data_IF_768547545485
#
_entry.id   IF_768547545485
#
_cell.length_a   1.000
_cell.length_b   1.000
_cell.length_c   1.000
_cell.angle_alpha   90.00
_cell.angle_beta   90.00
_cell.angle_gamma   90.00
#
_symmetry.space_group_name_H-M   'P 1'
#
loop_
_entity.id
_entity.type
_entity.pdbx_description
1 polymer ?
#
# COMPACT_ATOMS: atom_id res chain seq x y z
N UNK A 1 28.18 10.64 3.74
CA UNK A 1 27.96 8.89 4.43
C UNK A 1 26.72 8.53 4.33
N UNK A 2 25.72 9.34 5.17
CA UNK A 2 24.30 9.27 4.92
C UNK A 2 23.09 8.74 4.31
N UNK A 3 23.81 9.48 3.28
CA UNK A 3 22.16 9.46 1.51
C UNK A 3 22.44 8.26 1.38
N UNK A 4 23.39 7.60 1.59
CA UNK A 4 23.91 6.13 0.59
C UNK A 4 22.72 5.19 1.60
N UNK A 5 23.03 4.96 2.77
CA UNK A 5 22.40 4.38 3.67
C UNK A 5 20.82 4.56 4.03
N UNK A 6 20.15 5.91 4.09
CA UNK A 6 19.07 6.42 4.09
C UNK A 6 17.73 5.89 2.76
N UNK A 7 18.62 5.91 1.47
CA UNK A 7 18.19 5.68 0.28
C UNK A 7 18.03 4.19 -0.08
N UNK A 8 18.89 3.57 0.40
CA UNK A 8 18.72 1.25 0.32
C UNK A 8 17.42 1.31 1.29
N UNK A 9 17.93 1.88 3.20
CA UNK A 9 16.80 1.71 3.59
C UNK A 9 15.12 2.06 3.64
N UNK A 10 15.45 3.34 2.54
CA UNK A 10 13.96 3.61 2.11
C UNK A 10 13.47 2.74 1.09
N UNK A 11 14.13 2.35 0.17
CA UNK A 11 13.91 1.13 -1.22
C UNK A 11 13.66 -0.01 -0.37
N UNK A 12 14.22 -0.92 0.63
CA UNK A 12 14.04 -1.88 1.30
C UNK A 12 12.39 -1.68 2.41
N UNK A 13 11.84 -0.70 2.58
CA UNK A 13 10.37 -0.27 2.83
C UNK A 13 10.11 0.52 2.14
N UNK A 14 10.08 0.55 0.91
CA UNK A 14 9.49 1.62 -0.07
C UNK A 14 7.80 0.74 -0.12
N UNK A 15 7.59 -0.38 -0.30
CA UNK A 15 5.92 -1.09 -0.24
C UNK A 15 5.65 -1.25 1.33
N UNK A 16 5.89 -0.93 2.30
CA UNK A 16 5.51 -0.66 3.27
C UNK A 16 4.80 0.54 3.59
N UNK A 17 5.78 2.07 2.99
CA UNK A 17 5.10 3.29 2.92
C UNK A 17 4.02 3.08 2.14
N UNK A 18 4.17 2.43 0.67
CA UNK A 18 3.02 2.63 -0.15
C UNK A 18 1.62 1.56 0.56
N UNK A 19 1.73 1.28 1.62
CA UNK A 19 0.94 0.39 1.97
C UNK A 19 0.55 1.55 2.88
N UNK A 20 1.33 2.16 3.78
CA UNK A 20 0.76 2.96 5.11
C UNK A 20 0.28 4.41 4.54
N UNK A 21 0.43 4.55 3.47
CA UNK A 21 0.19 6.13 2.87
C UNK A 21 -1.29 5.44 2.21
N UNK A 22 -1.45 4.44 1.70
CA UNK A 22 -3.00 3.68 1.46
C UNK A 22 -3.87 3.75 2.18
N UNK A 23 -3.36 3.07 3.39
CA UNK A 23 -4.71 3.01 4.63
C UNK A 23 -4.55 4.33 5.22
N UNK A 24 -3.67 5.53 5.38
CA UNK A 24 -4.02 6.73 5.80
C UNK A 24 -4.73 7.44 4.84
N UNK A 25 -4.59 7.31 3.43
CA UNK A 25 -5.60 8.28 2.08
C UNK A 25 -6.75 7.51 2.60
N UNK A 26 -7.34 5.70 2.68
CA UNK A 26 -8.45 5.61 2.89
C UNK A 26 -9.24 6.02 3.93
N UNK A 27 -8.45 5.95 5.61
CA UNK A 27 -8.66 6.27 6.63
C UNK A 27 -9.33 7.57 6.79
N UNK A 28 -8.45 8.68 6.10
CA UNK A 28 -8.92 9.74 5.99
C UNK A 28 -10.15 10.25 5.30
N UNK A 29 -10.11 9.81 3.95
CA UNK A 29 -11.23 9.78 2.89
C UNK A 29 -12.57 9.50 3.76
N UNK A 30 -12.73 8.38 4.73
CA UNK A 30 -13.85 7.97 4.97
C UNK A 30 -14.16 8.82 6.14
N UNK A 31 -13.03 9.01 7.13
CA UNK A 31 -13.15 10.31 8.04
C UNK A 31 -14.18 11.71 8.09
N UNK A 32 -13.22 11.78 6.62
CA UNK A 32 -13.94 13.13 5.83
C UNK A 32 -15.35 13.15 5.65
N UNK A 33 -15.69 12.12 4.69
CA UNK A 33 -17.03 11.66 4.52
C UNK A 33 -17.91 11.32 4.84
N UNK A 34 -17.56 10.41 5.95
CA UNK A 34 -18.84 10.18 7.32
C UNK A 34 -19.09 11.45 8.02
N UNK A 35 -18.13 12.17 8.28
CA UNK A 35 -18.49 13.45 9.37
C UNK A 35 -19.95 13.84 9.40
N UNK A 36 -20.64 14.10 9.79
CA UNK A 36 -21.67 15.23 9.90
C UNK A 36 -21.51 16.30 9.04
N UNK A 37 -21.09 17.27 8.94
CA UNK A 37 -21.08 18.24 8.15
C UNK A 37 -20.60 18.17 6.76
N UNK A 38 -20.52 16.59 6.08
CA UNK A 38 -19.99 16.14 4.67
C UNK A 38 -20.77 15.01 4.10
N UNK A 39 -21.52 14.76 5.10
CA UNK A 39 -21.94 13.70 4.89
C UNK A 39 -22.82 13.79 3.55
N UNK A 40 -22.28 12.80 2.86
CA UNK A 40 -22.90 12.43 1.20
C UNK A 40 -24.06 11.37 1.40
N UNK A 41 -24.61 11.84 0.54
CA UNK A 41 -25.85 10.67 0.47
C UNK A 41 -25.26 9.25 -0.18
N UNK A 42 -24.70 7.92 0.04
CA UNK A 42 -24.51 6.89 -0.16
C UNK A 42 -23.20 6.71 0.05
N UNK A 43 -22.82 7.21 1.61
CA UNK A 43 -21.40 6.63 2.00
C UNK A 43 -20.24 7.02 1.02
N UNK A 44 -18.98 6.79 1.06
CA UNK A 44 -17.79 6.91 1.16
C UNK A 44 -17.19 6.51 -0.15
N UNK A 45 -16.83 7.30 -1.14
CA UNK A 45 -16.67 7.51 -2.88
C UNK A 45 -15.84 5.93 -2.88
N UNK A 46 -16.48 5.13 -3.54
CA UNK A 46 -16.17 3.94 -3.70
C UNK A 46 -15.24 3.51 -5.05
N UNK A 47 -15.29 4.46 -6.21
CA UNK A 47 -14.58 4.58 -7.34
C UNK A 47 -13.04 5.36 -6.80
N UNK A 48 -13.34 5.87 -5.75
CA UNK A 48 -11.86 6.57 -5.10
C UNK A 48 -11.18 5.63 -4.04
N UNK A 49 -11.92 4.75 -3.54
CA UNK A 49 -11.37 3.82 -2.70
C UNK A 49 -11.18 2.72 -3.92
N UNK A 50 -11.71 2.22 -4.62
CA UNK A 50 -11.21 1.17 -5.51
C UNK A 50 -10.15 1.88 -6.44
N UNK A 51 -10.11 2.84 -6.99
CA UNK A 51 -8.89 3.62 -7.72
C UNK A 51 -7.65 3.48 -6.34
N UNK A 52 -7.45 3.75 -5.89
CA UNK A 52 -6.71 4.28 -4.84
C UNK A 52 -5.76 2.45 -4.35
N UNK A 53 -6.66 1.68 -4.28
CA UNK A 53 -6.52 0.26 -3.78
C UNK A 53 -5.79 -0.30 -5.23
N UNK A 54 -6.37 -0.29 -6.58
CA UNK A 54 -5.94 -0.69 -7.50
C UNK A 54 -4.70 0.05 -8.12
N UNK A 55 -4.18 1.38 -7.49
CA UNK A 55 -2.92 2.19 -8.03
C UNK A 55 -1.99 1.97 -6.74
N UNK A 56 -2.08 1.25 -5.79
CA UNK A 56 -1.37 0.87 -4.68
C UNK A 56 -0.90 -0.62 -4.46
N UNK A 57 -1.98 -1.47 -5.19
CA UNK A 57 -1.64 -2.74 -5.73
C UNK A 57 -0.64 -2.85 -6.95
N UNK A 58 -1.16 -2.03 -8.08
CA UNK A 58 -0.12 -2.19 -9.09
C UNK A 58 1.56 -1.36 -8.99
N UNK A 59 1.30 -0.34 -8.10
CA UNK A 59 2.59 0.13 -7.56
C UNK A 59 3.74 -1.38 -6.77
N UNK A 60 3.17 -1.46 -5.73
CA UNK A 60 3.18 -3.22 -4.95
C UNK A 60 3.84 -4.51 -5.74
N UNK A 61 3.05 -4.18 -7.05
CA UNK A 61 3.42 -5.30 -8.09
C UNK A 61 4.64 -4.82 -9.07
N UNK A 62 4.82 -3.70 -9.53
CA UNK A 62 5.80 -3.45 -9.81
C UNK A 62 6.86 -2.81 -9.24
N UNK A 63 7.21 -2.85 -8.21
CA UNK A 63 8.49 -2.87 -6.68
C UNK A 63 8.79 -4.62 -6.81
N UNK A 64 7.52 -5.26 -6.45
CA UNK A 64 8.14 -6.51 -6.63
C UNK A 64 8.85 -7.01 -7.96
N UNK A 65 8.33 -6.76 -9.07
CA UNK A 65 8.39 -7.16 -10.31
C UNK A 65 9.91 -6.46 -10.37
N UNK A 66 10.64 -5.27 -10.22
CA UNK A 66 11.82 -4.54 -10.01
C UNK A 66 12.47 -5.56 -9.25
N UNK A 67 12.62 -6.18 -8.65
CA UNK A 67 13.00 -7.08 -7.60
C UNK A 67 13.06 -8.57 -8.16
N UNK A 68 12.82 -9.19 -9.20
CA UNK A 68 12.83 -10.48 -9.70
C UNK A 68 13.97 -11.03 -10.05
N UNK A 69 15.15 -10.36 -10.11
CA UNK A 69 16.55 -10.79 -9.91
C UNK A 69 16.96 -11.66 -9.20
N UNK A 70 16.05 -11.30 -7.93
CA UNK A 70 16.33 -12.56 -6.34
C UNK A 70 15.79 -13.65 -6.92
N UNK A 71 14.33 -13.79 -7.75
CA UNK A 71 13.83 -15.46 -8.16
C UNK A 71 15.05 -16.04 -9.01
N UNK A 72 16.15 -15.41 -9.61
CA UNK A 72 16.78 -15.86 -10.48
C UNK A 72 18.42 -16.44 -10.08
N UNK A 73 18.88 -15.11 -9.07
CA UNK A 73 19.94 -16.00 -7.92
C UNK A 73 19.70 -15.42 -6.81
N UNK A 74 18.88 -16.62 -6.19
CA UNK A 74 18.66 -16.54 -4.72
C UNK A 74 20.19 -16.45 -3.76
N UNK A 75 20.75 -17.25 -4.13
CA UNK A 75 22.37 -17.49 -3.21
C UNK A 75 23.19 -16.24 -3.08
N UNK A 76 22.83 -15.45 -4.15
CA UNK A 76 23.67 -14.21 -4.31
C UNK A 76 22.89 -12.75 -3.92
N UNK A 77 21.58 -12.94 -3.40
CA UNK A 77 20.62 -12.37 -3.51
C UNK A 77 20.87 -11.58 -1.67
N UNK A 78 21.41 -10.04 -1.87
CA UNK A 78 21.82 -9.60 -0.63
C UNK A 78 20.44 -9.25 0.75
N UNK A 79 20.53 -9.29 1.94
CA UNK A 79 19.55 -9.14 2.98
C UNK A 79 18.32 -7.95 1.94
N UNK A 80 19.12 -6.73 2.17
CA UNK A 80 17.84 -6.03 1.22
C UNK A 80 16.99 -6.32 0.12
N UNK A 81 17.03 -7.17 -0.54
CA UNK A 81 16.52 -7.94 -1.73
C UNK A 81 15.58 -8.34 -0.66
N UNK A 82 16.07 -9.31 0.04
CA UNK A 82 14.82 -10.43 0.53
C UNK A 82 13.38 -9.07 1.45
N UNK A 83 14.45 -8.11 2.41
CA UNK A 83 13.25 -6.88 2.81
C UNK A 83 12.53 -6.48 1.80
N UNK A 84 12.98 -6.24 0.73
CA UNK A 84 12.12 -5.62 -0.13
C UNK A 84 10.74 -6.42 -0.57
N UNK A 85 11.42 -7.57 -1.18
CA UNK A 85 9.90 -8.81 -1.82
C UNK A 85 9.39 -9.24 -0.22
N UNK A 86 9.53 -9.67 0.78
CA UNK A 86 9.02 -10.09 2.30
C UNK A 86 7.89 -8.43 2.39
N UNK A 87 8.42 -7.34 2.30
CA UNK A 87 8.21 -5.93 2.52
C UNK A 87 6.68 -5.99 1.48
N UNK A 88 7.03 -6.29 0.22
CA UNK A 88 5.96 -6.37 -1.35
C UNK A 88 5.00 -6.97 -0.71
N UNK A 89 5.31 -8.37 -0.27
CA UNK A 89 3.83 -9.20 0.50
C UNK A 89 3.10 -8.84 1.74
N UNK A 90 3.80 -8.52 2.71
CA UNK A 90 3.28 -7.87 3.57
C UNK A 90 2.36 -6.59 3.32
N UNK A 91 2.93 -5.68 2.31
CA UNK A 91 2.45 -4.75 1.66
C UNK A 91 0.74 -4.80 1.09
N UNK A 92 1.02 -6.09 0.46
CA UNK A 92 0.02 -6.58 -0.60
C UNK A 92 -1.19 -7.32 0.16
N UNK A 93 -0.88 -7.81 1.40
CA UNK A 93 -1.89 -8.69 2.43
C UNK A 93 -2.38 -7.26 2.86
N UNK A 94 -1.99 -6.15 3.36
CA UNK A 94 -2.14 -5.39 4.02
C UNK A 94 -3.04 -4.32 3.18
N UNK A 95 -3.13 -3.89 1.82
CA UNK A 95 -3.87 -3.63 1.39
C UNK A 95 -5.10 -4.13 0.75
N UNK A 96 -5.21 -5.57 0.78
CA UNK A 96 -6.30 -6.52 0.56
C UNK A 96 -7.03 -6.21 1.77
N UNK A 97 -6.05 -6.62 3.05
CA UNK A 97 -7.03 -6.27 4.51
C UNK A 97 -7.71 -5.13 4.35
N UNK A 98 -7.23 -4.11 4.12
CA UNK A 98 -7.97 -2.48 4.30
C UNK A 98 -8.71 -2.34 3.78
N UNK A 99 -8.61 -2.46 2.82
CA UNK A 99 -9.42 -2.08 0.96
C UNK A 99 -10.46 -3.18 1.38
N UNK A 100 -10.15 -4.30 1.25
CA UNK A 100 -11.76 -5.07 1.07
C UNK A 100 -13.33 -5.09 2.02
N UNK A 101 -12.62 -4.72 3.29
CA UNK A 101 -13.66 -4.05 4.67
C UNK A 101 -14.34 -2.86 3.33
N UNK A 102 -13.59 -1.97 3.30
CA UNK A 102 -14.03 -0.62 3.14
C UNK A 102 -14.41 -0.52 1.32
N UNK A 103 -14.57 -1.77 0.94
CA UNK A 103 -15.30 -1.72 -0.38
C UNK A 103 -16.68 -2.10 0.06
N UNK A 104 -16.44 -3.82 0.97
CA UNK A 104 -18.24 -4.39 1.53
C UNK A 104 -18.68 -3.10 2.41
N UNK A 105 -18.28 -2.24 2.95
CA UNK A 105 -18.49 -1.37 3.87
C UNK A 105 -20.42 -0.33 2.81
N UNK A 106 -21.13 -0.18 3.29
CA UNK A 106 -21.94 0.65 2.29
C UNK A 106 -22.22 1.96 2.30
N UNK A 107 -22.27 2.19 3.82
CA UNK A 107 -22.71 3.63 4.46
C UNK A 107 -21.90 3.95 5.37
N UNK A 108 -22.09 5.09 5.55
CA UNK A 108 -21.47 5.76 7.28
C UNK A 108 -22.35 5.74 7.98
N UNK A 109 -22.15 4.85 8.84
CA UNK A 109 -22.45 4.58 10.32
C UNK A 109 -23.31 6.35 10.87
#
# INVERSE_FOLDING_TARGET
>A
MHDHFFRRFVRGTLPLLVWAAHFAFCYLLAAAQCTPAAMRAGGPDRMLLGGATALALAVCAWLAWRERAILQDAQGAGLLHWAAALGALLALVGIAWTGLPLLLVGDCA
#
